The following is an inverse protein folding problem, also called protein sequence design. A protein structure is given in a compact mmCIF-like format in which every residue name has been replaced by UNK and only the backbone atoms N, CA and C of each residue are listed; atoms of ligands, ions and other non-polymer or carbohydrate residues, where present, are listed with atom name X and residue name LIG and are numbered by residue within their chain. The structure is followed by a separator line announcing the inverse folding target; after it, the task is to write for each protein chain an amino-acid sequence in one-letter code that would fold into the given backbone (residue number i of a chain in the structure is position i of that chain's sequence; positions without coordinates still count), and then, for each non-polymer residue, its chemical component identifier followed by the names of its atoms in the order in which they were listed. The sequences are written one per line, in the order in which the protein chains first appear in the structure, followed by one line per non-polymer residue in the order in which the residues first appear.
data_IF_003147957399
#
_entry.id   IF_003147957399
#
_cell.length_a   1.000
_cell.length_b   1.000
_cell.length_c   1.000
_cell.angle_alpha   90.00
_cell.angle_beta   90.00
_cell.angle_gamma   90.00
#
_symmetry.space_group_name_H-M   'P 1'
#
loop_
_entity.id
_entity.type
_entity.pdbx_description
1 polymer ?
#
# COMPACT_ATOMS: atom_id res chain seq x y z
N UNK A 1 -7.81 -12.11 -17.54
CA UNK A 1 -6.53 -11.33 -17.03
C UNK A 1 -7.19 -10.31 -15.98
N UNK A 2 -6.86 -10.06 -14.47
CA UNK A 2 -6.94 -9.93 -13.27
C UNK A 2 -6.14 -9.30 -12.81
N UNK A 3 -6.02 -8.11 -12.05
CA UNK A 3 -5.57 -7.83 -10.76
C UNK A 3 -4.93 -8.72 -9.79
N UNK A 4 -4.28 -9.09 -8.93
CA UNK A 4 -4.31 -9.99 -7.67
C UNK A 4 -5.58 -9.91 -6.38
N UNK A 5 -5.96 -8.53 -6.55
CA UNK A 5 -7.03 -7.60 -5.90
C UNK A 5 -8.35 -7.61 -6.45
N UNK A 6 -8.18 -8.10 -8.13
CA UNK A 6 -9.59 -8.54 -8.48
C UNK A 6 -9.73 -10.27 -8.33
N UNK A 7 -8.55 -10.86 -8.79
CA UNK A 7 -8.85 -12.52 -8.91
C UNK A 7 -8.95 -12.56 -7.31
N UNK A 8 -8.39 -12.14 -6.13
CA UNK A 8 -9.54 -12.03 -4.98
C UNK A 8 -10.69 -12.13 -4.48
N UNK A 9 -11.05 -11.24 -5.40
CA UNK A 9 -12.68 -10.62 -5.57
C UNK A 9 -13.76 -12.13 -5.70
N UNK A 10 -12.80 -12.87 -6.93
CA UNK A 10 -13.79 -13.11 -7.77
C UNK A 10 -13.96 -14.68 -7.05
N UNK A 11 -12.89 -15.04 -5.78
CA UNK A 11 -12.79 -16.61 -5.09
C UNK A 11 -14.10 -16.67 -4.19
N UNK A 12 -14.06 -17.36 -3.43
CA UNK A 12 -14.91 -17.85 -2.19
C UNK A 12 -14.19 -18.71 -1.56
N UNK A 13 -13.64 -18.05 -0.80
CA UNK A 13 -12.58 -18.67 0.63
C UNK A 13 -13.38 -19.67 1.52
N UNK A 14 -12.45 -20.31 1.85
CA UNK A 14 -13.17 -21.01 2.93
C UNK A 14 -13.58 -20.15 4.15
N UNK A 15 -14.19 -20.46 5.13
CA UNK A 15 -14.46 -19.82 6.64
C UNK A 15 -13.12 -19.49 7.46
N UNK A 16 -13.14 -18.69 7.51
CA UNK A 16 -12.04 -17.75 7.96
C UNK A 16 -11.02 -17.44 7.48
N UNK A 17 -11.08 -17.97 5.64
CA UNK A 17 -10.27 -17.74 5.14
C UNK A 17 -9.07 -18.98 4.91
N UNK A 18 -8.20 -18.41 3.71
CA UNK A 18 -7.10 -19.82 3.71
C UNK A 18 -5.92 -19.75 4.63
N UNK A 19 -6.05 -18.23 5.31
CA UNK A 19 -4.99 -17.86 6.59
C UNK A 19 -6.18 -17.56 7.65
N UNK A 20 -6.23 -17.78 8.46
CA UNK A 20 -7.17 -17.08 9.40
C UNK A 20 -5.74 -16.26 10.02
N UNK A 21 -6.95 -14.83 10.45
CA UNK A 21 -6.04 -14.35 11.22
C UNK A 21 -5.53 -14.49 12.38
N UNK A 22 -6.26 -15.04 13.23
CA UNK A 22 -5.78 -15.38 14.33
C UNK A 22 -4.40 -16.82 14.99
N UNK A 23 -4.14 -16.94 13.36
CA UNK A 23 -2.73 -17.77 13.41
C UNK A 23 -1.59 -16.59 13.19
N UNK A 24 -1.81 -15.29 12.96
CA UNK A 24 -0.96 -14.45 13.24
C UNK A 24 -0.58 -14.44 14.74
N UNK A 25 0.67 -14.12 14.83
CA UNK A 25 1.03 -13.32 15.92
C UNK A 25 0.66 -11.73 16.00
N UNK A 26 -0.04 -11.42 16.90
CA UNK A 26 -1.15 -10.11 17.34
C UNK A 26 0.44 -9.20 17.94
N UNK A 27 0.91 -7.97 17.80
CA UNK A 27 1.86 -7.40 18.23
C UNK A 27 1.26 -5.63 18.28
N UNK A 28 0.64 -5.25 19.42
CA UNK A 28 0.18 -4.15 19.34
C UNK A 28 1.39 -3.39 20.53
N UNK A 29 1.73 -1.95 19.08
CA UNK A 29 2.80 -0.90 19.59
C UNK A 29 2.31 -0.03 20.36
N UNK A 30 2.96 0.49 21.54
CA UNK A 30 3.07 1.57 22.37
C UNK A 30 3.71 2.86 22.12
N UNK A 31 2.72 3.74 21.66
CA UNK A 31 3.15 5.60 21.34
C UNK A 31 2.32 6.11 22.58
N UNK A 32 1.68 6.33 23.22
CA UNK A 32 0.99 6.86 23.81
C UNK A 32 0.35 8.04 23.14
N UNK A 33 -0.03 8.02 21.91
CA UNK A 33 -0.34 8.71 20.79
C UNK A 33 -2.03 8.28 20.80
N UNK A 34 -2.98 9.02 20.79
CA UNK A 34 -4.44 8.74 20.16
C UNK A 34 -5.18 9.67 19.04
N UNK A 35 -5.05 8.97 18.06
CA UNK A 35 -5.68 9.64 16.87
C UNK A 35 -7.00 10.41 16.90
N UNK A 36 -7.63 11.45 16.80
CA UNK A 36 -8.58 12.53 16.71
C UNK A 36 -9.73 11.21 16.28
N UNK A 37 -10.54 11.52 16.06
CA UNK A 37 -12.23 10.62 16.40
C UNK A 37 -12.32 10.76 14.45
N UNK A 38 -12.45 12.21 14.37
CA UNK A 38 -12.56 12.92 12.92
C UNK A 38 -11.74 13.19 11.81
N UNK A 39 -12.09 12.66 10.60
CA UNK A 39 -10.90 13.34 9.77
C UNK A 39 -12.20 13.93 8.04
N UNK A 40 -11.58 15.05 7.91
CA UNK A 40 -12.61 15.39 6.58
C UNK A 40 -12.22 14.89 5.10
N UNK A 41 -11.46 14.31 4.94
CA UNK A 41 -11.00 13.66 3.95
C UNK A 41 -11.06 12.19 4.08
N UNK A 42 -11.08 11.58 2.76
CA UNK A 42 -12.22 10.20 2.49
C UNK A 42 -10.59 9.51 3.11
N UNK A 43 -11.22 8.36 3.75
CA UNK A 43 -10.08 7.40 4.23
C UNK A 43 -8.76 6.80 3.18
N UNK A 44 -9.78 6.24 1.81
CA UNK A 44 -8.70 5.88 1.05
C UNK A 44 -7.75 6.90 0.30
N UNK A 45 -7.67 8.65 0.59
CA UNK A 45 -7.42 9.30 0.08
C UNK A 45 -5.71 9.13 1.44
N UNK A 46 -6.61 9.25 2.47
CA UNK A 46 -5.36 8.90 4.15
C UNK A 46 -4.40 8.07 4.02
N UNK A 47 -4.99 6.78 3.24
CA UNK A 47 -4.22 5.69 3.53
C UNK A 47 -3.01 6.09 2.02
N UNK A 48 -3.43 6.47 1.38
CA UNK A 48 -2.54 6.86 0.09
C UNK A 48 -1.33 7.69 0.60
N UNK A 49 -1.38 8.57 1.31
CA UNK A 49 -0.86 9.75 1.91
C UNK A 49 -0.19 8.99 2.72
N UNK A 50 -0.69 8.37 3.67
CA UNK A 50 0.20 7.61 4.58
C UNK A 50 1.13 6.59 3.83
N UNK A 51 1.03 6.04 3.01
CA UNK A 51 1.45 5.43 2.12
C UNK A 51 3.20 6.24 1.13
N UNK A 52 2.41 6.93 0.77
CA UNK A 52 3.70 7.50 0.04
C UNK A 52 4.30 8.49 0.97
N UNK A 53 3.93 9.49 1.90
CA UNK A 53 4.91 10.13 2.28
C UNK A 53 5.80 9.11 3.75
N UNK A 54 5.35 7.70 3.82
CA UNK A 54 6.10 6.65 4.79
C UNK A 54 7.27 6.42 3.62
N UNK A 55 6.95 6.04 2.24
CA UNK A 55 7.87 5.70 1.00
C UNK A 55 9.42 6.79 0.92
N UNK A 56 8.73 8.02 1.08
CA UNK A 56 9.33 9.13 0.89
C UNK A 56 10.20 8.92 2.22
N UNK A 57 9.90 9.02 3.21
CA UNK A 57 10.19 9.42 4.85
C UNK A 57 11.62 8.06 4.95
N UNK A 58 11.70 6.94 4.22
CA UNK A 58 12.75 6.20 4.66
C UNK A 58 13.64 5.67 3.45
N UNK A 59 13.02 6.29 2.01
CA UNK A 59 14.14 6.15 0.89
C UNK A 59 14.76 7.41 0.20
N UNK A 60 13.90 8.45 1.08
CA UNK A 60 14.54 9.79 0.54
C UNK A 60 14.47 10.35 -0.94
N UNK A 61 13.59 9.30 -1.32
CA UNK A 61 13.79 9.74 -3.01
C UNK A 61 11.79 10.21 -2.80
N UNK A 62 11.71 11.54 -3.27
CA UNK A 62 10.37 12.20 -3.22
C UNK A 62 9.82 11.91 -4.60
N UNK A 63 10.36 11.79 -6.01
CA UNK A 63 9.95 11.35 -7.23
C UNK A 63 9.66 10.00 -7.25
N UNK A 64 10.02 9.36 -6.60
CA UNK A 64 9.87 7.51 -6.73
C UNK A 64 8.53 7.43 -6.25
N UNK A 65 8.89 8.13 -4.62
CA UNK A 65 7.56 7.87 -4.28
C UNK A 65 5.97 8.87 -4.61
N UNK A 66 6.54 9.16 -5.31
CA UNK A 66 4.82 10.38 -6.02
C UNK A 66 4.83 9.66 -7.43
N UNK A 67 5.61 8.62 -7.97
CA UNK A 67 5.84 8.44 -9.28
C UNK A 67 4.34 8.07 -10.08
N UNK A 68 3.68 7.28 -9.05
CA UNK A 68 1.82 7.08 -10.02
C UNK A 68 1.23 8.44 -10.07
N UNK A 69 1.35 9.24 -9.04
CA UNK A 69 0.55 10.63 -8.79
C UNK A 69 1.40 11.96 -9.70
N UNK A 70 2.78 11.69 -10.11
CA UNK A 70 3.03 12.21 -11.12
C UNK A 70 2.70 12.32 -12.58
N UNK A 71 2.32 10.63 -12.94
CA UNK A 71 2.34 9.93 -14.01
C UNK A 71 0.43 10.12 -14.22
N UNK A 72 -0.17 9.95 -12.91
CA UNK A 72 -1.63 10.61 -13.20
C UNK A 72 -1.91 11.97 -13.44
N UNK A 73 -0.62 13.10 -13.06
CA UNK A 73 -1.19 14.55 -13.64
C UNK A 73 -0.75 14.37 -14.75
N UNK A 74 0.09 13.64 -15.40
CA UNK A 74 0.12 13.98 -16.89
C UNK A 74 -0.92 13.57 -18.11
N UNK A 75 -1.42 12.24 -17.30
CA UNK A 75 -2.66 11.65 -17.57
C UNK A 75 -3.96 12.51 -17.33
N UNK A 76 -4.15 13.26 -16.88
CA UNK A 76 -4.94 14.23 -16.23
C UNK A 76 -5.13 15.50 -17.11
N UNK A 77 -4.05 15.91 -17.08
CA UNK A 77 -3.29 17.41 -17.94
C UNK A 77 -3.99 17.16 -19.54
N UNK A 78 -3.39 15.82 -20.08
CA UNK A 78 -3.80 15.60 -21.72
C UNK A 78 -5.27 15.37 -21.43
N UNK A 79 -5.80 14.35 -20.58
CA UNK A 79 -7.59 14.24 -20.75
C UNK A 79 -8.08 15.32 -20.90
N UNK A 80 -7.94 16.14 -19.99
CA UNK A 80 -9.11 17.39 -19.73
C UNK A 80 -8.26 18.79 -20.43
N UNK A 81 -7.55 18.90 -21.33
CA UNK A 81 -6.66 19.29 -22.12
C UNK A 81 -6.37 20.80 -21.64
N UNK A 82 -5.27 20.62 -20.86
CA UNK A 82 -5.08 21.46 -19.86
C UNK A 82 -3.88 21.91 -20.31
N UNK A 83 -3.85 21.70 -21.00
CA UNK A 83 -2.22 21.99 -22.21
C UNK A 83 -1.19 22.69 -21.15
N UNK A 84 -0.60 21.35 -19.92
CA UNK A 84 0.72 21.68 -19.27
C UNK A 84 0.52 22.00 -17.61
N UNK A 85 -1.10 22.62 -17.62
CA UNK A 85 -1.41 23.45 -16.00
C UNK A 85 -1.63 22.38 -15.20
N UNK A 86 -2.39 21.36 -15.26
CA UNK A 86 -2.31 20.60 -14.59
C UNK A 86 -1.17 19.81 -13.91
N UNK A 87 -0.02 19.89 -14.64
CA UNK A 87 1.09 19.20 -14.92
C UNK A 87 1.72 19.96 -13.83
N UNK A 88 2.24 21.10 -13.98
CA UNK A 88 2.70 22.40 -13.39
C UNK A 88 1.92 22.42 -11.85
N UNK A 89 1.09 22.01 -11.72
CA UNK A 89 0.21 22.73 -10.35
C UNK A 89 0.64 21.31 -9.31
N UNK A 90 0.62 19.57 -10.41
CA UNK A 90 1.31 18.78 -9.64
C UNK A 90 2.86 18.96 -9.21
N UNK A 91 3.59 19.77 -9.86
CA UNK A 91 5.21 19.51 -9.96
C UNK A 91 5.12 20.96 -8.51
N UNK A 92 4.51 21.71 -8.94
CA UNK A 92 4.42 22.84 -7.16
C UNK A 92 4.14 22.01 -6.27
N UNK A 93 3.11 21.59 -6.00
CA UNK A 93 2.52 20.54 -5.13
C UNK A 93 3.78 19.57 -4.43
N UNK A 94 4.42 19.13 -5.21
CA UNK A 94 5.87 18.38 -5.00
C UNK A 94 7.11 18.82 -4.29
N UNK A 95 7.14 20.25 -5.16
CA UNK A 95 7.86 21.02 -5.07
C UNK A 95 7.56 21.43 -3.08
N UNK A 96 6.60 21.52 -2.32
CA UNK A 96 6.04 22.25 -1.88
C UNK A 96 5.82 21.17 -0.69
N UNK A 97 6.85 19.78 -0.90
CA UNK A 97 7.18 18.67 0.25
C UNK A 97 8.61 18.49 0.74
N UNK A 98 8.62 18.42 1.92
CA UNK A 98 9.84 18.71 2.21
C UNK A 98 10.43 17.94 3.42
N UNK A 99 9.34 17.60 4.34
CA UNK A 99 9.30 16.26 5.01
C UNK A 99 7.95 16.11 5.94
N UNK A 100 7.79 16.34 7.25
CA UNK A 100 5.96 15.99 8.17
C UNK A 100 5.62 17.21 8.48
N UNK A 101 6.55 18.17 7.81
CA UNK A 101 5.44 19.49 8.11
C UNK A 101 3.99 20.14 7.67
N UNK A 102 3.09 20.62 8.13
CA UNK A 102 1.85 20.63 7.77
C UNK A 102 1.63 20.89 5.81
N UNK A 103 2.34 21.88 5.89
CA UNK A 103 2.42 22.45 4.02
C UNK A 103 2.64 21.43 3.31
N UNK A 104 3.88 20.36 4.16
CA UNK A 104 4.19 18.96 3.29
C UNK A 104 2.74 17.79 3.38
N UNK A 105 2.64 17.74 4.05
CA UNK A 105 1.23 16.82 4.25
C UNK A 105 0.06 17.39 3.75
N UNK A 106 -0.09 18.66 4.07
CA UNK A 106 -1.60 19.40 3.06
C UNK A 106 -1.20 19.05 1.36
N UNK A 107 0.37 19.07 0.55
CA UNK A 107 0.53 19.00 -0.37
C UNK A 107 0.40 17.64 -0.74
N UNK A 108 0.93 16.74 0.10
CA UNK A 108 0.56 15.80 -0.44
C UNK A 108 -0.84 15.02 -0.53
N UNK A 109 -1.69 15.35 0.73
CA UNK A 109 -3.19 15.28 0.50
C UNK A 109 -3.51 15.44 -0.95
N UNK A 110 -3.04 16.80 -1.69
CA UNK A 110 -3.39 16.89 -2.92
C UNK A 110 -2.77 16.40 -3.82
N UNK A 111 -1.52 15.92 -3.73
CA UNK A 111 -0.56 15.37 -5.33
C UNK A 111 -1.08 14.37 -4.69
N UNK A 112 -1.68 13.54 -3.89
CA UNK A 112 -2.10 12.07 -4.32
C UNK A 112 -3.36 11.61 -4.65
N UNK A 113 -4.35 12.87 -5.04
CA UNK A 113 -5.53 12.73 -5.70
C UNK A 113 -5.06 12.58 -7.56
N UNK A 114 -4.17 12.69 -8.06
CA UNK A 114 -3.16 12.36 -9.42
C UNK A 114 -3.22 10.93 -9.19
N UNK A 115 -3.49 9.76 -8.50
CA UNK A 115 -3.23 9.08 -8.54
C UNK A 115 -4.17 7.92 -9.42
N UNK A 116 -5.38 8.50 -9.06
CA UNK A 116 -6.36 7.79 -9.31
C UNK A 116 -6.53 7.95 -10.90
N UNK A 117 -6.10 9.26 -11.86
CA UNK A 117 -6.53 9.47 -12.75
C UNK A 117 -5.23 8.07 -13.57
N UNK A 118 -4.15 7.88 -12.94
CA UNK A 118 -3.48 6.90 -13.49
C UNK A 118 -3.95 5.25 -13.35
N UNK A 119 -4.60 5.37 -12.30
CA UNK A 119 -4.85 3.66 -11.84
C UNK A 119 -6.66 3.45 -12.46
N UNK A 120 -7.22 4.46 -12.41
CA UNK A 120 -8.76 4.27 -12.79
C UNK A 120 -9.72 5.54 -13.45
N UNK A 121 -9.21 6.33 -14.44
CA UNK A 121 -9.79 7.28 -15.14
C UNK A 121 -11.24 7.24 -14.60
N UNK A 122 -11.67 6.14 -15.06
CA UNK A 122 -13.63 6.21 -14.30
C UNK A 122 -14.21 7.15 -13.21
N UNK A 123 -13.24 6.83 -12.02
CA UNK A 123 -12.56 6.79 -10.84
C UNK A 123 -12.86 7.92 -10.95
N UNK A 124 -11.47 8.51 -11.56
CA UNK A 124 -11.02 10.10 -11.43
C UNK A 124 -12.24 10.75 -11.65
N UNK A 125 -12.77 10.84 -12.57
CA UNK A 125 -13.85 12.17 -13.05
C UNK A 125 -14.87 12.10 -11.99
N UNK A 126 -15.03 11.35 -11.22
CA UNK A 126 -16.06 10.98 -9.97
C UNK A 126 -15.73 11.36 -8.48
N UNK A 127 -14.19 11.59 -8.39
CA UNK A 127 -12.89 11.93 -6.89
C UNK A 127 -13.03 13.30 -6.94
N UNK A 128 -13.39 13.90 -5.94
CA UNK A 128 -12.49 15.29 -5.43
C UNK A 128 -11.70 15.27 -5.86
N UNK A 129 -11.19 16.86 -6.57
CA UNK A 129 -9.49 17.36 -7.40
C UNK A 129 -8.99 17.80 -6.44
N UNK A 130 -8.00 18.26 -6.26
CA UNK A 130 -6.83 18.61 -5.46
C UNK A 130 -7.06 19.80 -5.05
N UNK A 131 -8.41 20.85 -5.66
CA UNK A 131 -8.46 22.06 -5.08
C UNK A 131 -9.29 21.20 -3.94
N UNK A 132 -10.32 20.63 -4.16
CA UNK A 132 -11.31 20.22 -3.01
C UNK A 132 -10.30 19.81 -1.96
N UNK A 133 -9.73 19.12 -1.70
CA UNK A 133 -8.83 18.28 -0.92
C UNK A 133 -8.23 19.68 0.20
N UNK A 134 -8.66 19.77 1.18
CA UNK A 134 -8.93 20.77 1.80
C UNK A 134 -8.19 19.79 3.83
N UNK A 135 -7.05 19.14 4.22
CA UNK A 135 -7.29 18.13 5.38
C UNK A 135 -7.55 19.35 6.24
N UNK A 136 -8.14 19.18 7.43
CA UNK A 136 -8.23 20.06 8.73
C UNK A 136 -6.73 19.77 9.76
N UNK A 137 -6.51 20.41 10.73
CA UNK A 137 -5.57 19.95 11.82
C UNK A 137 -5.23 18.63 12.19
N UNK A 138 -6.84 18.38 12.78
CA UNK A 138 -6.83 16.89 13.45
C UNK A 138 -6.68 15.82 12.22
N UNK A 139 -7.07 15.97 10.77
CA UNK A 139 -6.43 15.31 9.82
C UNK A 139 -5.01 15.05 9.33
N UNK A 140 -4.57 16.31 9.52
CA UNK A 140 -3.48 16.35 9.57
C UNK A 140 -2.02 15.98 10.65
N UNK A 141 -2.81 15.68 12.00
CA UNK A 141 -2.03 15.16 12.76
C UNK A 141 -2.07 13.63 13.02
N UNK A 142 -3.57 13.06 12.23
CA UNK A 142 -3.72 12.06 12.18
C UNK A 142 -2.68 11.33 11.68
N UNK A 143 -2.57 11.86 9.87
CA UNK A 143 -1.44 11.57 9.47
C UNK A 143 -0.08 11.99 9.65
N UNK A 144 0.30 12.42 10.48
CA UNK A 144 1.92 12.45 10.88
C UNK A 144 1.94 11.51 11.76
N UNK A 145 0.86 10.96 12.90
CA UNK A 145 1.14 9.95 13.55
C UNK A 145 0.97 8.69 13.21
N UNK A 146 0.74 8.63 11.93
CA UNK A 146 0.80 7.43 10.93
C UNK A 146 1.71 7.20 10.58
N UNK A 147 2.27 8.28 9.77
CA UNK A 147 3.36 8.44 9.26
C UNK A 147 4.83 8.09 10.11
N UNK A 148 4.89 9.12 11.25
CA UNK A 148 5.98 8.41 12.41
C UNK A 148 5.70 6.96 12.60
N UNK A 149 4.58 6.37 12.74
CA UNK A 149 4.74 5.17 13.42
C UNK A 149 5.09 4.08 12.29
N UNK A 150 4.80 4.40 10.90
CA UNK A 150 5.46 3.97 10.01
C UNK A 150 7.10 3.87 9.96
N UNK A 151 7.55 5.20 10.16
CA UNK A 151 9.16 5.19 10.27
C UNK A 151 9.40 4.06 11.81
N UNK A 152 8.93 4.23 12.69
CA UNK A 152 8.92 3.73 13.91
C UNK A 152 9.63 2.08 13.59
N UNK A 153 8.29 1.59 12.70
CA UNK A 153 8.49 0.49 12.32
C UNK A 153 9.08 -0.18 11.67
N UNK A 154 9.87 0.25 10.66
CA UNK A 154 11.35 0.32 9.61
C UNK A 154 12.62 0.42 10.44
N UNK A 155 12.43 1.38 11.63
CA UNK A 155 13.78 1.22 12.43
C UNK A 155 13.61 -0.39 13.59
N UNK A 156 12.40 -0.78 13.40
CA UNK A 156 12.88 -2.53 14.03
C UNK A 156 12.37 -2.84 13.20
N UNK A 157 11.94 -3.24 12.43
CA UNK A 157 11.50 -4.57 11.47
C UNK A 157 12.21 -3.75 10.42
N UNK A 158 13.20 -3.66 9.48
CA UNK A 158 13.68 -2.81 8.45
C UNK A 158 15.20 -3.21 8.48
N UNK A 159 16.14 -3.39 7.44
CA UNK A 159 16.04 -2.28 6.83
C UNK A 159 15.35 -2.60 5.71
N UNK A 160 14.10 -1.65 4.86
CA UNK A 160 13.56 -2.48 3.77
C UNK A 160 14.95 -2.53 2.49
N UNK A 161 14.38 -3.59 1.61
CA UNK A 161 14.99 -3.77 1.11
C UNK A 161 14.67 -3.93 -0.55
N UNK A 162 13.54 -3.61 -0.73
CA UNK A 162 12.76 -3.29 -1.85
C UNK A 162 11.58 -2.78 -1.36
N UNK A 163 10.90 -1.35 -1.76
CA UNK A 163 9.68 -0.95 -1.70
C UNK A 163 8.67 -1.29 -3.13
N UNK A 164 7.44 -0.92 -3.64
CA UNK A 164 6.60 -1.44 -4.37
C UNK A 164 7.47 -1.90 -5.68
N UNK A 165 7.45 -3.64 -5.09
CA UNK A 165 8.17 -4.85 -5.96
C UNK A 165 6.73 -5.09 -6.79
N UNK A 166 7.26 -5.76 -7.97
CA UNK A 166 6.66 -6.33 -8.90
C UNK A 166 6.68 -7.88 -8.62
N UNK A 167 5.91 -9.35 -9.50
CA UNK A 167 6.28 -10.28 -10.00
C UNK A 167 6.85 -10.42 -10.96
N UNK A 168 7.48 -9.55 -11.66
CA UNK A 168 8.25 -9.81 -13.24
C UNK A 168 9.49 -10.95 -12.95
N UNK A 169 9.81 -11.26 -14.04
CA UNK A 169 9.41 -11.72 -14.94
C UNK A 169 8.31 -12.92 -15.19
N UNK A 170 8.54 -14.27 -14.07
CA UNK A 170 7.89 -15.11 -14.56
C UNK A 170 6.82 -15.94 -13.11
N UNK A 171 6.26 -14.53 -12.39
CA UNK A 171 5.54 -14.34 -11.17
C UNK A 171 4.13 -14.19 -11.62
N UNK A 172 3.96 -13.66 -12.65
CA UNK A 172 2.74 -13.60 -13.29
C UNK A 172 1.89 -14.98 -14.08
N UNK A 173 0.68 -15.01 -14.51
CA UNK A 173 0.13 -16.07 -15.13
C UNK A 173 -0.63 -15.30 -15.88
N UNK A 174 -1.67 -16.02 -16.93
CA UNK A 174 -2.51 -16.01 -17.51
C UNK A 174 -4.17 -15.57 -16.77
N UNK A 175 -4.08 -16.02 -15.80
CA UNK A 175 -5.32 -15.02 -14.78
C UNK A 175 -5.11 -14.20 -13.85
N UNK A 176 -3.66 -14.54 -13.34
CA UNK A 176 -3.11 -13.38 -12.54
C UNK A 176 -1.65 -12.76 -13.43
N UNK A 177 -2.04 -10.81 -13.93
CA UNK A 177 -1.10 -10.67 -14.90
C UNK A 177 -1.00 -9.31 -13.92
N UNK A 178 -0.88 -8.75 -12.94
CA UNK A 178 -0.89 -7.50 -12.86
C UNK A 178 -0.94 -7.58 -10.51
N UNK A 179 -0.21 -6.62 -10.41
CA UNK A 179 -0.07 -6.62 -8.50
C UNK A 179 1.02 -6.56 -8.26
N UNK A 180 0.90 -5.50 -7.10
CA UNK A 180 2.35 -4.45 -6.54
C UNK A 180 1.89 -4.90 -5.12
N UNK A 181 3.41 -5.30 -4.13
CA UNK A 181 2.93 -5.77 -3.07
C UNK A 181 4.10 -4.01 -2.30
N UNK A 182 3.81 -3.95 -1.05
CA UNK A 182 4.04 -2.64 -0.41
C UNK A 182 5.79 -2.84 -0.33
N UNK A 183 6.04 -3.74 0.66
CA UNK A 183 7.44 -4.00 1.23
C UNK A 183 8.07 -5.13 1.98
N UNK A 184 9.43 -5.05 1.20
CA UNK A 184 10.39 -6.71 1.04
C UNK A 184 11.21 -5.71 2.36
N UNK A 185 11.23 -6.89 3.68
CA UNK A 185 12.69 -6.37 4.28
C UNK A 185 13.36 -7.98 4.46
N UNK A 186 14.33 -8.12 4.82
CA UNK A 186 15.24 -9.05 4.69
C UNK A 186 14.72 -10.41 4.70
N UNK A 187 13.38 -10.67 5.41
CA UNK A 187 13.04 -11.91 5.84
C UNK A 187 11.47 -11.81 5.63
N UNK A 188 11.01 -10.85 5.66
CA UNK A 188 9.16 -10.68 5.35
C UNK A 188 8.96 -9.80 4.41
N UNK A 189 7.70 -10.14 4.06
CA UNK A 189 6.91 -9.41 3.06
C UNK A 189 5.92 -8.83 3.89
N UNK A 190 5.41 -7.38 3.18
CA UNK A 190 4.63 -6.31 4.57
C UNK A 190 3.77 -6.22 3.65
N UNK A 191 2.53 -5.70 4.12
CA UNK A 191 1.40 -5.18 3.33
C UNK A 191 0.52 -4.27 4.58
N UNK A 192 0.72 -3.22 4.20
CA UNK A 192 0.54 -2.01 4.58
C UNK A 192 -1.00 -1.79 4.69
N UNK A 193 -1.48 -1.40 5.96
CA UNK A 193 -2.85 -1.52 5.93
C UNK A 193 -3.74 -0.43 6.60
N UNK A 194 -3.59 0.76 6.36
CA UNK A 194 -4.44 2.26 7.22
C UNK A 194 -5.91 1.92 7.20
N UNK A 195 -6.50 1.51 8.11
CA UNK A 195 -7.68 1.29 8.36
C UNK A 195 -8.04 1.01 10.20
N UNK A 196 -9.24 1.20 10.19
CA UNK A 196 -9.77 0.91 11.64
C UNK A 196 -10.11 -0.38 12.44
N UNK A 197 -10.07 -0.82 11.14
CA UNK A 197 -10.98 -2.45 11.24
C UNK A 197 -9.51 -3.44 10.96
N UNK A 198 -9.83 -4.25 11.51
CA UNK A 198 -9.00 -5.60 11.97
C UNK A 198 -8.55 -6.20 9.98
N UNK A 199 -7.90 -6.50 9.97
CA UNK A 199 -7.55 -7.14 8.79
C UNK A 199 -8.21 -8.18 8.06
N UNK A 200 -8.39 -8.46 6.93
CA UNK A 200 -9.49 -9.52 6.49
C UNK A 200 -9.16 -10.57 5.84
N UNK A 201 -10.10 -11.51 5.58
CA UNK A 201 -9.43 -12.67 4.56
C UNK A 201 -8.88 -12.27 3.17
N UNK A 202 -9.60 -11.12 2.71
CA UNK A 202 -9.11 -10.99 1.35
C UNK A 202 -7.63 -10.45 1.97
N UNK A 203 -7.19 -9.57 2.93
CA UNK A 203 -6.19 -9.10 2.86
C UNK A 203 -4.72 -10.18 3.33
N UNK A 204 -4.98 -11.49 4.15
CA UNK A 204 -4.48 -13.01 4.11
C UNK A 204 -4.18 -13.62 2.61
N UNK A 205 -5.58 -13.41 1.84
CA UNK A 205 -4.81 -14.38 1.05
C UNK A 205 -4.25 -13.49 -0.56
N UNK A 206 -4.15 -11.92 -0.22
CA UNK A 206 -3.46 -11.16 -1.10
C UNK A 206 -2.02 -11.42 -0.15
N UNK A 207 -1.76 -11.65 0.85
CA UNK A 207 0.03 -11.51 1.06
C UNK A 207 -0.03 -12.97 0.90
N UNK A 208 -0.11 -14.10 0.79
CA UNK A 208 -0.13 -15.38 0.59
C UNK A 208 0.04 -15.59 -0.84
N UNK A 209 -0.56 -15.10 -1.51
CA UNK A 209 -0.17 -15.21 -3.46
C UNK A 209 0.56 -14.19 -3.67
N UNK A 210 1.09 -13.03 -2.64
CA UNK A 210 2.05 -12.09 -3.21
C UNK A 210 3.70 -13.26 -2.96
N UNK A 211 3.16 -13.91 -1.61
CA UNK A 211 4.69 -14.56 -1.69
C UNK A 211 4.91 -15.39 -2.63
N UNK A 212 3.96 -16.54 -3.12
CA UNK A 212 3.97 -17.36 -3.56
C UNK A 212 3.88 -17.10 -5.44
N UNK A 213 3.77 -15.76 -5.42
CA UNK A 213 4.07 -15.18 -6.98
C UNK A 213 5.69 -14.64 -6.75
N UNK A 214 5.90 -14.31 -5.64
CA UNK A 214 7.48 -14.15 -5.40
C UNK A 214 7.93 -14.99 -5.75
N UNK A 215 8.24 -16.15 -4.80
CA UNK A 215 9.02 -17.40 -5.25
C UNK A 215 8.53 -17.67 -6.85
N UNK A 216 7.75 -17.69 -7.43
CA UNK A 216 8.04 -17.99 -8.93
C UNK A 216 8.60 -16.94 -9.60
N UNK A 217 8.68 -15.97 -9.40
CA UNK A 217 9.01 -14.74 -10.01
C UNK A 217 10.44 -15.02 -10.92
N UNK A 218 10.94 -15.88 -9.76
CA UNK A 218 12.57 -16.16 -10.24
C UNK A 218 13.60 -14.89 -9.68
N UNK A 219 13.37 -14.35 -8.94
CA UNK A 219 14.10 -12.89 -8.81
C UNK A 219 14.27 -13.45 -7.20
N UNK A 220 15.82 -13.10 -6.98
CA UNK A 220 16.59 -13.57 -5.82
C UNK A 220 16.06 -12.85 -4.49
N UNK A 221 15.55 -11.55 -4.71
CA UNK A 221 14.88 -11.02 -3.70
C UNK A 221 13.93 -11.78 -2.55
N UNK A 222 13.15 -12.75 -2.95
CA UNK A 222 12.06 -13.51 -2.41
C UNK A 222 12.61 -14.58 -1.87
N UNK A 223 13.79 -14.60 -2.08
CA UNK A 223 14.10 -16.24 -1.64
C UNK A 223 14.06 -16.68 -0.33
N UNK A 224 14.80 -15.66 0.59
CA UNK A 224 15.15 -15.30 2.08
C UNK A 224 13.53 -14.64 2.94
N UNK A 225 12.76 -14.81 2.25
CA UNK A 225 11.18 -14.35 2.90
C UNK A 225 10.56 -15.63 3.12
N UNK A 226 10.66 -15.41 4.35
CA UNK A 226 9.99 -16.39 5.64
C UNK A 226 8.71 -16.55 6.03
N UNK A 227 8.95 -15.00 6.26
CA UNK A 227 7.63 -14.14 7.50
C UNK A 227 6.49 -13.46 6.25
N UNK A 228 5.72 -13.60 6.45
CA UNK A 228 4.48 -12.70 6.02
C UNK A 228 3.88 -11.70 7.44
N UNK A 229 3.57 -10.39 6.99
CA UNK A 229 3.44 -9.67 7.41
C UNK A 229 2.60 -8.13 7.54
N UNK A 230 1.35 -7.93 8.34
CA UNK A 230 0.78 -7.01 8.05
C UNK A 230 0.85 -5.78 9.21
N UNK A 231 1.37 -4.26 8.72
CA UNK A 231 1.21 -3.47 9.92
C UNK A 231 0.17 -2.58 9.55
N UNK A 232 -0.43 -2.07 10.37
CA UNK A 232 -1.57 -1.28 10.41
C UNK A 232 -1.41 0.16 11.41
N UNK A 233 -0.73 0.73 10.46
CA UNK A 233 -0.63 2.25 11.45
C UNK A 233 -1.70 3.15 12.23
N UNK A 234 -2.42 3.07 11.83
CA UNK A 234 -3.80 3.62 12.24
C UNK A 234 -4.19 3.04 13.66
N UNK A 235 -4.23 2.14 13.93
CA UNK A 235 -4.55 0.77 15.33
C UNK A 235 -3.16 0.17 15.75
N UNK A 236 -1.69 0.31 15.36
CA UNK A 236 -0.48 0.29 15.40
C UNK A 236 -0.14 -1.18 15.62
N UNK A 237 -0.81 -2.35 14.89
CA UNK A 237 -0.40 -3.57 15.38
C UNK A 237 0.14 -3.97 14.48
N UNK A 238 0.73 -5.18 14.67
CA UNK A 238 1.37 -5.72 13.69
C UNK A 238 0.65 -7.39 13.92
N UNK A 239 0.71 -7.91 12.70
CA UNK A 239 0.30 -9.05 12.78
C UNK A 239 1.48 -9.78 11.28
N UNK A 240 1.99 -10.92 12.30
CA UNK A 240 3.13 -11.89 11.57
C UNK A 240 2.75 -12.93 11.99
N UNK A 241 2.84 -13.59 10.31
CA UNK A 241 2.95 -15.32 10.44
C UNK A 241 4.69 -16.37 9.65
N UNK A 242 4.74 -16.95 10.71
CA UNK A 242 5.82 -17.91 9.45
C UNK A 242 5.41 -18.85 8.67
N UNK A 243 5.97 -18.53 7.11
CA UNK A 243 5.96 -19.39 6.32
C UNK A 243 5.54 -20.92 6.42
N UNK A 244 6.32 -21.67 7.58
CA UNK A 244 6.37 -22.82 7.98
C UNK A 244 5.25 -22.87 8.97
N UNK A 245 4.43 -22.49 9.49
CA UNK A 245 3.15 -22.29 10.00
C UNK A 245 1.76 -22.58 9.52
N UNK A 246 1.87 -22.33 7.77
CA UNK A 246 1.27 -22.18 6.87
C UNK A 246 1.17 -23.70 6.31
N UNK A 247 -0.01 -24.24 5.96
CA UNK A 247 -0.25 -25.69 5.62
C UNK A 247 0.45 -25.81 4.02
N UNK A 248 1.35 -26.81 3.86
CA UNK A 248 1.45 -26.98 2.35
C UNK A 248 0.41 -27.32 1.14
N UNK A 249 -0.54 -27.83 2.01
CA UNK A 249 -1.99 -27.88 1.43
C UNK A 249 -2.60 -26.49 0.71
N UNK A 250 -2.63 -25.73 1.55
CA UNK A 250 -3.24 -24.46 1.36
C UNK A 250 -2.11 -23.95 0.40
N UNK A 251 -1.34 -24.08 0.70
CA UNK A 251 -0.28 -22.87 -0.07
C UNK A 251 -0.04 -23.77 -1.88
N UNK A 252 -0.31 -25.48 -2.05
CA UNK A 252 -0.57 -25.63 -3.08
C UNK A 252 -1.72 -25.58 -4.12
N UNK A 253 -3.29 -25.43 -3.07
CA UNK A 253 -3.97 -25.01 -3.62
C UNK A 253 -4.80 -23.52 -4.31
N UNK A 254 -3.47 -22.47 -3.30
CA UNK A 254 -3.44 -21.14 -4.01
C UNK A 254 -2.76 -21.16 -5.67
N UNK A 255 -1.64 -22.15 -5.06
CA UNK A 255 -0.65 -22.19 -6.36
C UNK A 255 -1.48 -22.61 -7.42
N UNK A 256 -1.89 -23.78 -7.31
CA UNK A 256 -2.74 -25.07 -8.73
C UNK A 256 -3.88 -23.71 -8.74
N UNK A 257 -4.70 -23.58 -7.99
CA UNK A 257 -6.32 -23.28 -8.37
C UNK A 257 -6.71 -21.87 -7.93
N UNK A 258 -5.99 -20.84 -7.86
CA UNK A 258 -6.29 -19.53 -7.29
C UNK A 258 -5.29 -18.98 -8.42
N UNK A 259 -4.10 -18.88 -8.26
CA UNK A 259 -2.75 -18.02 -9.41
C UNK A 259 -3.34 -19.04 -10.51
N UNK A 260 -2.94 -20.02 -10.46
CA UNK A 260 -2.93 -21.62 -11.88
C UNK A 260 -1.41 -21.10 -12.43
N UNK A 261 -0.42 -21.42 -11.68
CA UNK A 261 0.36 -22.11 -12.72
C UNK A 261 0.76 -23.24 -12.92
#
# INVERSE_FOLDING_TARGET
MSSVTQRINQIKQPYGGYIKLSQFEKIKLQDDRILNDNENIHSSVIGMVVDYMSRYMINLDLNDAFKISILGASIADKYLKQEGNLMKQAINLLNGIRGLDDVSIINTCKMVTFDVWYRNLLGALRAKTFEEIKPDKDTINNILVMVERSIDFFDKNGPVVKDGFDFEPYGYTKIVDAGDGDFLTKDTLWDFKVSKNNPTNKNTLQLLMYWIMGQHSGQKIYKDINQLGIFNPRINIIYKIKISEISKDIIKEIEDNIICY
#
